data_IF_795068711418
#
_entry.id   IF_795068711418
#
_cell.length_a   1.000
_cell.length_b   1.000
_cell.length_c   1.000
_cell.angle_alpha   90.00
_cell.angle_beta   90.00
_cell.angle_gamma   90.00
#
_symmetry.space_group_name_H-M   'P 1'
#
loop_
_entity.id
_entity.type
_entity.pdbx_description
1 polymer ?
#
# COMPACT_ATOMS: atom_id res chain seq x y z
N UNK A 1 31.61 28.32 -2.75
CA UNK A 1 31.20 28.12 -4.39
C UNK A 1 32.75 27.72 -4.45
N UNK A 2 33.04 25.98 -5.31
CA UNK A 2 33.77 25.27 -5.53
C UNK A 2 33.83 24.68 -6.71
N UNK A 3 34.24 25.52 -7.87
CA UNK A 3 34.24 24.59 -9.26
C UNK A 3 34.58 23.04 -9.58
N UNK A 4 35.39 22.99 -8.75
CA UNK A 4 35.97 21.34 -8.68
C UNK A 4 35.24 20.43 -8.37
N UNK A 5 34.10 20.70 -7.66
CA UNK A 5 33.02 19.62 -7.30
C UNK A 5 32.01 19.89 -8.06
N UNK A 6 31.71 19.11 -8.75
CA UNK A 6 30.14 19.30 -9.92
C UNK A 6 28.96 19.63 -8.77
N UNK A 7 27.65 20.26 -9.68
CA UNK A 7 26.50 20.38 -8.31
C UNK A 7 25.91 19.23 -7.13
N UNK A 8 26.19 20.17 -5.83
CA UNK A 8 26.13 18.98 -5.11
C UNK A 8 24.48 18.25 -4.84
N UNK A 9 23.74 18.98 -5.62
CA UNK A 9 22.20 18.07 -5.62
C UNK A 9 22.42 16.98 -6.50
N UNK A 10 22.46 16.80 -8.21
CA UNK A 10 22.95 15.71 -8.44
C UNK A 10 24.11 14.49 -8.21
N UNK A 11 24.90 15.09 -7.11
CA UNK A 11 25.79 13.76 -6.17
C UNK A 11 25.09 13.01 -5.49
N UNK A 12 24.65 13.95 -4.27
CA UNK A 12 23.43 13.50 -3.35
C UNK A 12 22.02 12.80 -4.14
N UNK A 13 21.80 13.06 -5.05
CA UNK A 13 20.95 12.14 -5.88
C UNK A 13 21.11 10.92 -6.53
N UNK A 14 22.60 11.14 -6.92
CA UNK A 14 23.28 9.99 -7.51
C UNK A 14 23.21 9.15 -6.09
N UNK A 15 24.32 9.38 -5.20
CA UNK A 15 24.32 9.05 -3.59
C UNK A 15 23.59 8.20 -3.30
N UNK A 16 22.01 8.40 -3.20
CA UNK A 16 20.82 7.85 -2.55
C UNK A 16 20.46 7.28 -3.58
N UNK A 17 20.23 7.87 -4.95
CA UNK A 17 19.83 6.77 -5.92
C UNK A 17 20.86 4.93 -6.08
N UNK A 18 21.88 5.48 -5.63
CA UNK A 18 22.84 4.20 -5.74
C UNK A 18 22.52 2.99 -4.41
N UNK A 19 22.57 3.93 -3.50
CA UNK A 19 22.14 3.23 -2.21
C UNK A 19 20.96 2.97 -1.81
N UNK A 20 19.91 3.66 -2.46
CA UNK A 20 18.50 2.67 -2.47
C UNK A 20 18.45 1.51 -4.18
N UNK A 21 19.06 1.55 -5.12
CA UNK A 21 19.71 0.59 -5.62
C UNK A 21 19.96 -0.36 -5.18
N UNK A 22 21.08 -0.44 -4.70
CA UNK A 22 21.72 -1.88 -3.93
C UNK A 22 21.25 -2.05 -3.07
N UNK A 23 20.81 -1.55 -2.01
CA UNK A 23 19.54 -1.81 -1.33
C UNK A 23 18.41 -3.00 -2.32
N UNK A 24 18.25 -2.31 -2.95
CA UNK A 24 17.49 -3.10 -3.76
C UNK A 24 17.87 -4.36 -4.30
N UNK A 25 18.99 -4.45 -4.93
CA UNK A 25 19.75 -5.23 -5.72
C UNK A 25 19.99 -6.83 -4.94
N UNK A 26 20.40 -6.50 -3.35
CA UNK A 26 20.18 -7.40 -2.57
C UNK A 26 18.80 -8.49 -3.12
N UNK A 27 18.90 -9.90 -2.36
CA UNK A 27 18.12 -10.82 -2.82
C UNK A 27 16.32 -10.46 -2.27
N UNK A 28 16.29 -9.80 -1.87
CA UNK A 28 15.22 -8.94 -0.90
C UNK A 28 14.10 -7.96 -1.81
N UNK A 29 12.95 -8.68 -3.05
CA UNK A 29 12.13 -8.85 -3.85
C UNK A 29 10.95 -7.80 -2.63
N UNK A 30 10.97 -6.24 -2.40
CA UNK A 30 9.73 -5.66 -1.46
C UNK A 30 8.51 -6.50 -2.08
N UNK A 31 7.90 -7.78 -1.16
CA UNK A 31 6.84 -8.91 -2.21
C UNK A 31 5.74 -8.40 -0.67
N UNK A 32 4.57 -8.78 -2.10
CA UNK A 32 3.10 -8.92 -0.65
C UNK A 32 3.20 -9.73 -0.41
N UNK A 33 2.89 -10.55 0.65
CA UNK A 33 2.69 -11.55 1.47
C UNK A 33 2.70 -12.99 0.90
N UNK A 34 1.81 -12.82 -0.29
CA UNK A 34 2.07 -13.98 -1.33
C UNK A 34 3.21 -14.05 -2.26
N UNK A 35 3.64 -13.46 -2.48
CA UNK A 35 5.02 -13.34 -2.94
C UNK A 35 6.17 -13.73 -2.07
N UNK A 36 5.70 -14.27 -1.14
CA UNK A 36 6.57 -14.75 -0.03
C UNK A 36 6.78 -16.25 0.29
N UNK A 37 5.77 -17.11 -0.14
CA UNK A 37 5.08 -18.54 0.16
C UNK A 37 3.94 -18.47 -0.51
N UNK A 38 3.65 -19.96 -0.36
CA UNK A 38 2.21 -20.53 0.08
C UNK A 38 1.01 -19.78 0.82
N UNK A 39 0.12 -19.87 0.82
CA UNK A 39 -1.01 -19.09 1.62
C UNK A 39 -1.07 -20.03 3.23
N UNK A 40 -1.25 -19.33 4.12
CA UNK A 40 -1.16 -19.97 5.37
C UNK A 40 -3.00 -20.72 5.32
N UNK A 41 -3.14 -21.98 6.25
CA UNK A 41 -4.02 -22.43 6.40
C UNK A 41 -4.89 -21.56 7.75
N UNK A 42 -6.12 -21.68 7.70
CA UNK A 42 -6.66 -21.21 8.92
C UNK A 42 -6.40 -22.21 10.26
N UNK A 43 -5.67 -21.10 11.04
CA UNK A 43 -4.97 -21.60 12.68
C UNK A 43 -3.47 -22.36 12.51
N UNK A 44 -2.95 -21.43 10.86
CA UNK A 44 -1.54 -21.46 10.96
C UNK A 44 -1.05 -19.97 11.94
N UNK A 45 0.57 -20.27 12.72
CA UNK A 45 0.67 -19.51 13.24
C UNK A 45 1.18 -18.12 11.99
N UNK A 46 1.05 -16.95 12.81
CA UNK A 46 1.22 -15.80 12.04
C UNK A 46 2.92 -15.80 11.38
N UNK A 47 3.77 -16.63 12.70
CA UNK A 47 5.09 -16.60 12.03
C UNK A 47 5.89 -15.94 12.58
N UNK A 48 7.34 -15.35 12.38
CA UNK A 48 8.66 -14.69 12.55
C UNK A 48 8.41 -13.46 11.40
N UNK A 49 7.70 -12.08 12.17
CA UNK A 49 8.03 -10.77 11.34
C UNK A 49 9.04 -10.74 10.54
N UNK A 50 8.96 -10.34 9.41
CA UNK A 50 10.05 -10.25 8.29
C UNK A 50 10.76 -8.70 8.84
N UNK A 51 11.84 -8.37 8.48
CA UNK A 51 12.39 -7.09 8.74
C UNK A 51 11.81 -6.06 7.39
N UNK A 52 11.30 -4.92 8.18
CA UNK A 52 10.61 -3.99 7.69
C UNK A 52 11.20 -3.45 6.12
N UNK A 53 12.32 -3.65 5.29
CA UNK A 53 12.59 -3.50 4.56
C UNK A 53 11.91 -4.08 3.15
N UNK A 54 11.96 -5.13 3.57
CA UNK A 54 10.76 -6.83 2.93
C UNK A 54 9.29 -6.26 2.62
N UNK A 55 8.91 -5.43 3.37
CA UNK A 55 7.59 -4.88 3.04
C UNK A 55 7.12 -3.49 2.12
N UNK A 56 6.15 -3.10 1.78
CA UNK A 56 6.01 -2.13 1.09
C UNK A 56 4.72 -1.50 2.40
N UNK A 57 4.97 -0.63 2.87
CA UNK A 57 4.40 0.64 4.01
C UNK A 57 3.09 1.41 3.09
N UNK A 58 2.15 1.39 4.03
CA UNK A 58 1.09 2.18 3.41
C UNK A 58 1.61 3.36 3.50
N UNK A 59 1.10 4.58 3.00
CA UNK A 59 1.36 6.08 2.49
C UNK A 59 0.05 6.74 2.72
N UNK A 60 -0.09 7.85 3.39
CA UNK A 60 -1.48 8.69 3.22
C UNK A 60 -1.42 9.45 1.75
N UNK A 61 -3.13 9.03 1.60
CA UNK A 61 -3.13 10.16 0.10
C UNK A 61 -2.70 11.84 0.05
N UNK A 62 -3.22 11.71 1.43
CA UNK A 62 -2.85 13.26 1.62
C UNK A 62 -1.54 14.46 1.63
N UNK A 63 -0.39 13.30 1.68
CA UNK A 63 1.45 13.48 1.45
C UNK A 63 1.93 13.31 0.14
N UNK A 64 1.08 12.21 -0.98
CA UNK A 64 1.18 12.33 -2.25
C UNK A 64 0.75 12.99 -3.54
N UNK A 65 -0.61 12.94 -3.10
CA UNK A 65 -1.49 13.62 -4.08
C UNK A 65 -1.68 15.15 -3.75
N UNK A 66 -1.91 15.92 -5.14
CA UNK A 66 -1.94 17.54 -4.81
C UNK A 66 -2.94 17.96 -3.89
N UNK A 67 -3.06 19.09 -4.22
CA UNK A 67 -4.60 19.25 -3.00
C UNK A 67 -5.63 20.02 -4.09
N UNK A 68 -5.12 20.69 -5.35
CA UNK A 68 -5.88 21.14 -6.14
C UNK A 68 -7.31 19.87 -6.86
N UNK A 69 -8.36 19.75 -6.04
CA UNK A 69 -9.42 18.69 -6.91
C UNK A 69 -9.28 18.63 -8.66
N UNK A 70 -9.02 19.20 -9.20
CA UNK A 70 -8.90 19.01 -10.60
C UNK A 70 -7.31 18.31 -11.00
N UNK A 71 -6.54 19.10 -10.44
CA UNK A 71 -4.97 18.09 -10.36
C UNK A 71 -5.03 16.59 -9.64
N UNK A 72 -5.94 16.44 -8.54
CA UNK A 72 -6.44 15.06 -7.92
C UNK A 72 -6.55 14.47 -8.40
N UNK A 73 -8.19 14.53 -9.30
CA UNK A 73 -8.56 13.51 -10.64
C UNK A 73 -7.56 13.07 -11.61
N UNK A 74 -6.75 13.81 -12.13
CA UNK A 74 -5.76 13.74 -13.09
C UNK A 74 -4.80 13.19 -12.83
N UNK A 75 -4.14 13.43 -11.27
CA UNK A 75 -2.99 13.00 -9.89
C UNK A 75 -3.17 11.76 -9.70
N UNK A 76 -4.30 11.34 -8.98
CA UNK A 76 -4.69 10.10 -8.74
C UNK A 76 -4.99 8.84 -9.41
N UNK A 77 -5.68 9.52 -10.67
CA UNK A 77 -5.48 8.60 -11.48
C UNK A 77 -3.95 8.17 -12.49
N UNK A 78 -2.99 8.88 -12.41
CA UNK A 78 -1.88 8.72 -13.53
C UNK A 78 -0.55 8.47 -12.46
N UNK A 79 -0.59 8.92 -10.71
CA UNK A 79 0.60 8.63 -10.10
C UNK A 79 0.08 7.49 -9.08
N UNK A 80 -1.36 7.07 -9.02
CA UNK A 80 -1.70 6.01 -8.03
C UNK A 80 -1.96 4.81 -8.96
N UNK A 81 -1.97 4.25 -10.24
CA UNK A 81 -1.76 3.44 -10.68
C UNK A 81 -0.96 3.13 -11.43
N UNK A 82 0.55 3.85 -11.68
CA UNK A 82 1.52 3.90 -12.19
C UNK A 82 2.47 3.80 -11.07
N UNK A 83 2.50 4.23 -10.21
CA UNK A 83 3.37 4.19 -8.66
C UNK A 83 3.29 2.92 -7.78
N UNK A 84 1.84 2.61 -7.35
CA UNK A 84 1.56 1.34 -6.37
C UNK A 84 1.95 0.24 -7.25
N UNK A 85 1.59 -0.02 -8.47
CA UNK A 85 1.95 -1.02 -9.28
C UNK A 85 3.12 -1.55 -9.90
N UNK A 86 3.90 -0.41 -10.10
CA UNK A 86 5.02 0.06 -10.62
C UNK A 86 6.02 -0.60 -9.56
N UNK A 87 5.65 -0.14 -8.68
CA UNK A 87 6.37 -0.65 -7.33
C UNK A 87 6.66 -1.80 -7.11
N UNK A 88 5.47 -2.86 -6.86
CA UNK A 88 5.08 -3.89 -6.82
C UNK A 88 5.92 -4.88 -7.78
N UNK A 89 5.68 -4.69 -8.96
CA UNK A 89 5.48 -6.02 -10.21
C UNK A 89 7.17 -5.48 -10.67
N UNK A 90 7.52 -4.27 -10.65
CA UNK A 90 8.63 -4.45 -11.40
C UNK A 90 10.09 -4.27 -10.58
N UNK A 91 10.98 -5.49 -11.39
CA UNK A 91 12.40 -5.07 -11.15
C UNK A 91 13.11 -3.52 -10.66
N UNK A 92 14.09 -4.00 -9.83
CA UNK A 92 14.63 -2.40 -9.06
C UNK A 92 14.87 -1.16 -10.54
N UNK A 93 15.15 -1.40 -11.32
CA UNK A 93 15.89 -0.79 -12.11
C UNK A 93 15.18 -0.28 -13.12
N UNK A 94 13.86 -1.69 -13.41
CA UNK A 94 12.40 -0.67 -14.33
C UNK A 94 12.09 0.46 -13.53
N UNK A 95 11.84 -0.13 -12.12
CA UNK A 95 11.21 0.70 -11.20
C UNK A 95 11.74 2.14 -11.25
N UNK A 96 13.20 2.57 -10.60
CA UNK A 96 13.82 3.83 -10.95
C UNK A 96 13.57 4.64 -12.25
N UNK A 97 14.37 3.83 -13.40
CA UNK A 97 13.49 4.36 -13.88
C UNK A 97 12.29 5.06 -14.38
N UNK A 98 11.08 4.08 -14.54
CA UNK A 98 9.90 4.56 -14.33
C UNK A 98 9.67 5.75 -13.14
N UNK A 99 9.91 5.83 -12.00
CA UNK A 99 10.05 7.10 -10.87
C UNK A 99 10.49 8.61 -11.53
N UNK A 100 11.39 8.11 -11.82
CA UNK A 100 12.59 8.98 -12.63
C UNK A 100 12.01 9.97 -13.89
N UNK A 101 11.64 9.29 -14.67
CA UNK A 101 10.78 9.26 -16.39
C UNK A 101 9.41 10.07 -15.83
N UNK A 102 8.56 9.25 -15.64
CA UNK A 102 7.26 9.38 -15.63
C UNK A 102 6.78 10.02 -14.82
N UNK A 103 7.24 9.97 -12.91
CA UNK A 103 6.80 10.48 -12.01
C UNK A 103 7.63 12.06 -11.68
N UNK A 104 9.12 11.84 -11.55
CA UNK A 104 9.70 13.41 -11.37
C UNK A 104 10.06 14.12 -12.52
N UNK A 105 9.39 13.54 -14.13
CA UNK A 105 9.56 14.58 -15.30
C UNK A 105 11.02 14.31 -15.93
N UNK A 106 12.32 13.84 -15.15
CA UNK A 106 13.59 14.16 -15.63
C UNK A 106 13.89 13.77 -17.10
N UNK A 107 15.07 14.39 -17.84
CA UNK A 107 14.98 13.58 -18.99
C UNK A 107 15.90 12.95 -19.19
N UNK A 108 15.62 11.77 -20.10
CA UNK A 108 16.33 10.19 -20.19
C UNK A 108 17.91 10.14 -19.91
N UNK A 109 18.18 11.49 -20.66
CA UNK A 109 20.01 12.02 -20.21
C UNK A 109 20.24 12.25 -19.55
N UNK A 110 19.60 12.58 -18.37
CA UNK A 110 19.71 12.92 -16.82
C UNK A 110 19.74 11.80 -15.94
N UNK A 111 18.59 10.75 -16.31
CA UNK A 111 18.42 9.32 -15.99
C UNK A 111 19.06 8.13 -16.27
N UNK A 112 20.01 8.24 -17.58
CA UNK A 112 20.76 7.54 -18.22
C UNK A 112 22.50 8.03 -17.11
N UNK A 113 22.63 9.19 -17.14
CA UNK A 113 23.92 9.14 -16.26
C UNK A 113 23.45 9.30 -14.83
N UNK A 114 22.54 9.09 -13.89
CA UNK A 114 22.30 9.13 -12.80
C UNK A 114 22.10 7.24 -12.63
N UNK A 115 21.98 6.92 -13.13
CA UNK A 115 21.87 5.35 -13.38
C UNK A 115 22.96 4.49 -14.11
N UNK A 116 24.22 5.56 -14.42
CA UNK A 116 25.24 4.69 -15.13
C UNK A 116 24.94 3.65 -16.13
N UNK A 117 24.08 4.02 -16.92
CA UNK A 117 23.45 3.38 -18.11
C UNK A 117 23.62 4.47 -19.07
N UNK A 118 23.34 3.89 -20.46
CA UNK A 118 22.99 4.48 -22.05
C UNK A 118 21.28 4.85 -21.79
N UNK A 119 21.00 5.96 -22.87
CA UNK A 119 19.66 6.22 -22.97
C UNK A 119 18.85 5.55 -23.44
N UNK A 120 18.96 4.96 -24.41
CA UNK A 120 18.66 3.52 -25.05
C UNK A 120 18.12 2.33 -24.08
N UNK A 121 18.92 2.19 -22.92
CA UNK A 121 19.00 1.36 -22.03
C UNK A 121 17.97 1.89 -21.17
N UNK A 122 17.50 2.97 -20.84
CA UNK A 122 16.79 3.80 -19.73
C UNK A 122 15.05 3.73 -20.71
N UNK A 123 14.96 3.80 -22.18
CA UNK A 123 13.72 4.15 -22.67
C UNK A 123 13.36 2.54 -23.16
N UNK A 124 14.18 1.33 -23.17
CA UNK A 124 13.82 -0.18 -22.99
C UNK A 124 13.29 -0.16 -21.86
N UNK A 125 13.91 0.32 -20.80
CA UNK A 125 13.55 -0.20 -19.12
C UNK A 125 12.44 0.45 -18.97
N UNK A 126 12.05 1.59 -19.33
CA UNK A 126 10.88 2.25 -19.44
C UNK A 126 9.58 1.75 -20.23
N UNK A 127 9.74 1.21 -21.43
CA UNK A 127 8.63 0.77 -21.96
C UNK A 127 8.74 -0.65 -21.52
N UNK A 128 9.83 -1.24 -21.11
CA UNK A 128 9.25 -2.75 -20.28
C UNK A 128 8.72 -2.24 -18.70
N UNK A 129 8.73 -1.48 -18.43
CA UNK A 129 8.21 -1.18 -17.05
C UNK A 129 6.54 -0.63 -17.61
N UNK A 130 6.11 0.03 -18.43
CA UNK A 130 5.11 0.20 -18.72
C UNK A 130 4.16 -1.28 -19.43
N UNK A 131 4.68 -2.18 -19.79
CA UNK A 131 4.22 -2.98 -20.61
C UNK A 131 4.27 -4.34 -19.50
N UNK A 132 4.93 -4.15 -18.40
CA UNK A 132 4.78 -4.97 -16.85
C UNK A 132 3.55 -4.32 -15.87
N UNK A 133 3.30 -3.00 -16.02
CA UNK A 133 2.10 -3.01 -15.50
C UNK A 133 0.50 -3.42 -16.21
N UNK A 134 -0.22 -4.04 -15.10
CA UNK A 134 -1.11 -4.73 -15.42
C UNK A 134 -1.86 -3.47 -15.91
N UNK A 135 -2.69 -3.89 -16.88
CA UNK A 135 -3.99 -2.90 -17.21
C UNK A 135 -5.23 -2.96 -16.16
N UNK A 136 -4.69 -1.84 -15.18
CA UNK A 136 -5.23 -1.34 -14.13
C UNK A 136 -6.10 -0.49 -14.83
N UNK A 137 -7.86 -1.16 -15.31
CA UNK A 137 -8.49 -0.87 -15.64
C UNK A 137 -8.63 0.49 -14.45
N UNK A 138 -9.27 2.07 -14.98
CA UNK A 138 -9.09 2.86 -13.97
C UNK A 138 -10.08 2.10 -12.62
N UNK A 139 -10.03 1.62 -11.53
CA UNK A 139 -10.98 1.77 -10.73
C UNK A 139 -11.58 3.33 -9.82
N UNK A 140 -12.13 3.76 -11.22
CA UNK A 140 -13.08 4.89 -11.10
C UNK A 140 -14.53 3.69 -10.47
N UNK A 141 -14.36 3.26 -9.33
CA UNK A 141 -15.29 3.76 -8.41
C UNK A 141 -14.96 5.07 -7.65
N UNK A 142 -16.17 6.02 -7.44
CA UNK A 142 -16.34 6.58 -6.37
C UNK A 142 -16.36 5.54 -5.29
N UNK A 143 -15.82 5.70 -4.34
CA UNK A 143 -15.59 5.10 -3.17
C UNK A 143 -16.92 4.53 -2.78
N UNK A 144 -17.29 3.13 -3.10
CA UNK A 144 -18.59 3.25 -2.56
C UNK A 144 -18.97 2.99 -0.68
N UNK A 145 -19.73 3.85 -0.85
CA UNK A 145 -19.72 4.58 0.78
C UNK A 145 -20.62 3.94 1.78
N UNK A 146 -21.62 3.12 0.81
CA UNK A 146 -22.14 2.40 1.33
C UNK A 146 -21.52 1.01 1.94
N UNK A 147 -20.82 0.53 1.00
CA UNK A 147 -19.97 -0.57 1.13
C UNK A 147 -18.74 -0.58 1.90
N UNK A 148 -18.43 0.65 2.16
CA UNK A 148 -17.66 0.80 3.72
C UNK A 148 -18.94 1.09 5.04
N UNK A 149 -19.92 1.84 5.23
CA UNK A 149 -20.22 1.55 6.07
C UNK A 149 -20.95 0.86 6.21
N UNK A 150 -21.24 -0.38 5.33
CA UNK A 150 -21.71 -1.53 5.72
C UNK A 150 -20.66 -2.73 6.51
N UNK A 151 -19.50 -2.37 5.80
CA UNK A 151 -18.12 -2.80 6.21
C UNK A 151 -17.63 -2.28 7.56
N UNK A 152 -17.86 -1.55 7.99
CA UNK A 152 -17.32 -0.26 9.13
C UNK A 152 -18.73 -1.04 10.41
N UNK A 153 -20.00 -0.82 9.87
CA UNK A 153 -20.73 -1.48 10.96
C UNK A 153 -20.70 -2.95 11.04
N UNK A 154 -20.52 -3.98 10.09
CA UNK A 154 -20.39 -5.41 10.83
C UNK A 154 -18.98 -5.39 11.78
N UNK A 155 -17.98 -5.09 11.01
CA UNK A 155 -16.75 -5.27 12.02
C UNK A 155 -16.83 -4.24 13.21
N UNK A 156 -17.29 -3.59 13.77
CA UNK A 156 -17.87 -2.86 15.09
C UNK A 156 -18.46 -3.46 15.84
N UNK A 157 -19.60 -3.98 15.40
CA UNK A 157 -20.63 -4.96 15.96
C UNK A 157 -20.53 -6.58 15.78
N UNK A 158 -19.21 -6.99 15.40
CA UNK A 158 -18.63 -8.21 15.21
C UNK A 158 -19.46 -9.31 14.17
N UNK A 159 -20.02 -8.61 13.26
CA UNK A 159 -20.90 -9.14 12.43
C UNK A 159 -19.73 -10.19 11.29
N UNK A 160 -19.50 -11.61 11.85
CA UNK A 160 -18.60 -12.32 10.40
C UNK A 160 -19.09 -12.77 9.34
N UNK A 161 -20.71 -12.52 9.62
CA UNK A 161 -21.45 -13.04 8.75
C UNK A 161 -21.48 -11.77 7.18
N UNK A 162 -21.58 -10.94 7.93
CA UNK A 162 -21.86 -9.58 7.38
C UNK A 162 -20.57 -8.76 6.73
N UNK A 163 -19.47 -9.40 7.41
CA UNK A 163 -18.12 -9.18 6.86
C UNK A 163 -17.61 -9.83 5.83
N UNK A 164 -17.66 -11.40 5.57
CA UNK A 164 -17.71 -12.60 5.22
C UNK A 164 -18.39 -12.37 3.83
N UNK A 165 -19.74 -11.66 3.70
CA UNK A 165 -20.57 -11.64 2.55
C UNK A 165 -20.38 -9.84 1.50
N UNK A 166 -19.64 -9.66 1.88
CA UNK A 166 -18.70 -8.70 1.48
C UNK A 166 -17.22 -8.89 0.75
N UNK A 167 -17.16 -9.75 1.18
CA UNK A 167 -15.94 -10.30 0.47
C UNK A 167 -16.23 -11.07 -1.07
N UNK A 168 -14.75 -10.08 -1.98
CA UNK A 168 -14.95 -11.35 -3.10
C UNK A 168 -14.57 -12.74 -2.94
N UNK A 169 -15.07 -13.73 -4.21
CA UNK A 169 -15.08 -15.32 -3.52
C UNK A 169 -13.22 -15.34 -2.94
N UNK A 170 -13.00 -14.98 -3.99
CA UNK A 170 -11.00 -15.21 -4.26
C UNK A 170 -10.46 -14.00 -3.33
N UNK A 171 -11.27 -13.41 -2.26
CA UNK A 171 -10.57 -12.51 -1.42
C UNK A 171 -9.29 -13.18 -1.06
N UNK A 172 -8.12 -12.05 -0.73
CA UNK A 172 -7.36 -11.93 -0.12
C UNK A 172 -7.05 -11.06 1.59
N UNK A 173 -6.48 -11.84 2.49
CA UNK A 173 -5.81 -10.82 3.78
C UNK A 173 -4.57 -11.77 4.39
N UNK A 174 -3.63 -10.34 4.52
CA UNK A 174 -2.53 -10.31 4.61
C UNK A 174 -2.39 -9.35 6.17
N UNK A 175 -1.43 -10.00 6.68
CA UNK A 175 -0.92 -8.62 7.74
C UNK A 175 0.53 -8.88 8.18
N UNK A 176 1.25 -7.90 7.43
CA UNK A 176 2.36 -7.26 7.26
C UNK A 176 2.68 -6.87 8.98
N UNK A 177 3.87 -7.08 9.23
CA UNK A 177 5.34 -7.56 8.75
C UNK A 177 5.11 -9.40 8.39
N UNK A 178 3.97 -9.73 8.62
CA UNK A 178 4.28 -11.54 8.24
C UNK A 178 4.19 -12.01 6.78
N UNK A 179 4.93 -13.02 6.63
CA UNK A 179 4.75 -13.69 5.46
C UNK A 179 3.11 -14.13 5.23
N UNK A 180 2.31 -14.12 6.31
CA UNK A 180 0.76 -14.77 6.84
C UNK A 180 -0.37 -14.31 5.25
N UNK A 181 -0.46 -15.08 5.06
CA UNK A 181 -1.49 -14.79 3.95
C UNK A 181 -2.61 -16.02 4.06
N UNK A 182 -3.64 -15.36 3.57
CA UNK A 182 -5.00 -15.95 3.38
C UNK A 182 -5.63 -16.23 1.77
N UNK A 183 -6.06 -16.87 1.08
CA UNK A 183 -6.93 -16.85 -0.08
C UNK A 183 -8.11 -17.51 0.26
N UNK A 184 -9.12 -16.60 0.13
CA UNK A 184 -10.63 -17.57 -0.03
C UNK A 184 -11.40 -16.80 0.80
N UNK A 185 -12.51 -16.55 0.74
CA UNK A 185 -13.87 -15.85 1.89
C UNK A 185 -13.95 -16.93 2.65
N UNK A 186 -13.74 -18.71 2.33
CA UNK A 186 -13.80 -19.38 3.25
C UNK A 186 -12.78 -19.34 4.30
N UNK A 187 -11.88 -19.29 3.87
CA UNK A 187 -10.84 -19.27 5.24
C UNK A 187 -10.30 -18.08 5.53
N UNK A 188 -10.72 -16.98 5.28
CA UNK A 188 -11.00 -15.61 5.85
C UNK A 188 -12.04 -15.81 7.04
N UNK A 189 -13.48 -16.70 7.10
CA UNK A 189 -13.95 -16.36 7.80
C UNK A 189 -14.06 -17.68 8.92
N UNK A 190 -13.06 -18.53 8.71
CA UNK A 190 -13.05 -19.64 9.22
C UNK A 190 -11.90 -18.79 10.45
N UNK A 191 -10.70 -17.63 9.80
CA UNK A 191 -10.02 -16.93 10.64
C UNK A 191 -10.98 -15.99 11.74
N UNK A 192 -11.77 -15.45 10.89
CA UNK A 192 -12.07 -14.51 11.70
C UNK A 192 -13.13 -14.94 12.76
N UNK A 193 -13.67 -15.90 12.52
CA UNK A 193 -14.99 -17.02 13.57
C UNK A 193 -13.69 -17.49 14.77
N UNK A 194 -12.48 -17.82 14.54
CA UNK A 194 -11.33 -18.45 15.45
C UNK A 194 -10.62 -17.62 16.42
N UNK A 195 -10.46 -16.23 15.68
CA UNK A 195 -10.10 -15.29 16.63
C UNK A 195 -10.34 -15.44 18.01
N UNK A 196 -12.00 -15.53 18.31
CA UNK A 196 -12.05 -15.88 19.90
C UNK A 196 -12.41 -14.19 20.01
N UNK A 197 -12.75 -13.11 18.95
CA UNK A 197 -13.58 -11.89 18.80
C UNK A 197 -12.53 -10.27 19.51
N UNK A 198 -11.34 -11.22 19.01
CA UNK A 198 -9.89 -9.94 19.67
C UNK A 198 -10.63 -8.82 18.77
N UNK A 199 -11.36 -8.56 17.72
CA UNK A 199 -11.81 -7.28 17.15
C UNK A 199 -13.15 -6.68 17.85
N UNK A 200 -13.75 -7.48 18.81
CA UNK A 200 -14.64 -6.93 19.17
C UNK A 200 -14.71 -6.09 20.23
N UNK A 201 -15.75 -4.88 19.92
CA UNK A 201 -15.54 -3.47 20.96
C UNK A 201 -14.22 -2.37 20.09
N UNK A 202 -13.84 -2.80 19.10
CA UNK A 202 -13.22 -1.91 18.18
C UNK A 202 -13.59 -1.12 17.65
N UNK A 203 -13.26 -0.05 17.40
CA UNK A 203 -13.60 1.07 16.85
C UNK A 203 -12.94 1.66 15.33
N UNK A 204 -13.52 1.96 14.26
CA UNK A 204 -12.71 2.36 12.92
C UNK A 204 -13.10 3.51 12.32
N UNK A 205 -12.19 4.31 12.51
CA UNK A 205 -12.18 5.84 12.05
C UNK A 205 -11.36 5.81 10.32
N UNK A 206 -12.26 6.54 9.43
CA UNK A 206 -11.88 6.25 8.25
C UNK A 206 -10.73 7.03 7.62
N UNK A 207 -10.10 6.69 6.42
CA UNK A 207 -8.84 7.22 5.82
C UNK A 207 -8.73 6.64 4.84
N UNK A 208 -7.22 7.21 3.91
CA UNK A 208 -6.97 6.84 2.81
C UNK A 208 -5.66 6.36 2.68
N UNK A 209 -5.04 5.04 2.17
CA UNK A 209 -3.85 4.74 1.56
C UNK A 209 -3.86 4.10 0.80
N UNK A 210 -2.53 4.50 -0.29
CA UNK A 210 -2.26 4.50 -1.38
C UNK A 210 -3.41 4.53 -2.57
N UNK A 211 -4.21 5.47 -2.20
CA UNK A 211 -5.39 6.11 -2.66
C UNK A 211 -6.45 5.25 -2.20
N UNK A 212 -5.94 4.01 -1.89
CA UNK A 212 -7.25 2.98 -1.54
C UNK A 212 -8.12 3.35 -0.21
N UNK A 213 -9.86 3.43 0.26
CA UNK A 213 -9.84 2.89 1.28
C UNK A 213 -8.91 2.18 2.50
N UNK A 214 -8.85 2.95 3.10
CA UNK A 214 -8.23 2.69 4.93
C UNK A 214 -9.19 2.82 6.26
N UNK A 215 -8.79 2.16 6.87
CA UNK A 215 -10.10 2.43 8.25
C UNK A 215 -8.33 2.40 9.08
N UNK A 216 -8.45 3.27 10.37
CA UNK A 216 -7.59 2.93 11.00
C UNK A 216 -8.27 2.07 12.60
N UNK A 217 -7.93 0.97 13.01
CA UNK A 217 -8.45 0.09 13.81
C UNK A 217 -7.88 0.78 15.23
N UNK A 218 -9.13 1.16 16.68
CA UNK A 218 -8.58 1.43 17.64
C UNK A 218 -9.30 0.00 18.44
N UNK A 219 -8.42 -0.56 19.48
CA UNK A 219 -8.76 -1.35 19.99
C UNK A 219 -8.76 -1.06 21.43
N UNK A 220 -9.53 -1.56 22.72
CA UNK A 220 -9.52 -0.42 23.77
C UNK A 220 -9.69 1.03 23.76
N UNK A 221 -9.83 1.89 23.10
CA UNK A 221 -9.71 3.23 22.88
C UNK A 221 -8.25 3.77 22.37
N UNK A 222 -7.20 2.55 22.04
CA UNK A 222 -5.83 2.72 21.76
C UNK A 222 -5.18 2.62 20.21
N UNK A 223 -4.61 3.33 19.54
CA UNK A 223 -4.53 2.69 18.29
C UNK A 223 -3.47 1.27 18.11
N UNK A 224 -4.26 0.93 17.69
CA UNK A 224 -3.96 -0.72 17.34
C UNK A 224 -3.43 -1.26 15.94
N UNK A 225 -4.08 -0.70 14.53
CA UNK A 225 -3.42 -1.44 13.25
C UNK A 225 -4.37 -0.36 11.98
N UNK A 226 -4.13 -0.71 10.93
CA UNK A 226 -4.18 -0.15 9.63
C UNK A 226 -4.69 -0.65 9.19
N UNK A 227 -5.95 -0.59 8.56
CA UNK A 227 -6.37 -1.93 7.71
C UNK A 227 -6.80 -0.82 6.25
N UNK A 228 -6.39 -1.50 4.98
CA UNK A 228 -6.03 -1.06 3.92
C UNK A 228 -7.18 -1.99 3.08
N UNK A 229 -7.90 -1.52 2.56
CA UNK A 229 -9.14 -2.31 1.60
C UNK A 229 -8.40 -1.98 0.54
N UNK A 230 -8.40 -3.54 -0.82
CA UNK A 230 -9.11 -3.34 -2.08
C UNK A 230 -10.28 -3.55 -2.48
N UNK A 231 -10.52 -2.95 -3.34
CA UNK A 231 -12.26 -2.92 -3.79
C UNK A 231 -12.11 -3.02 -4.86
N UNK A 232 -13.49 -4.30 -5.87
CA UNK A 232 -13.22 -4.35 -7.11
C UNK A 232 -14.63 -5.02 -7.13
N UNK A 233 -15.30 -4.40 -8.23
CA UNK A 233 -16.96 -5.06 -8.84
C UNK A 233 -17.76 -4.86 -7.87
N UNK A 234 -17.61 -3.70 -6.66
CA UNK A 234 -18.69 -4.12 -5.80
C UNK A 234 -18.34 -4.60 -4.37
N UNK A 235 -17.35 -5.45 -4.42
CA UNK A 235 -16.87 -6.29 -2.93
C UNK A 235 -15.35 -5.86 -2.52
N UNK A 236 -14.79 -6.45 -1.99
CA UNK A 236 -13.99 -6.12 -1.20
C UNK A 236 -12.75 -7.72 -1.65
N UNK A 237 -11.68 -7.45 -2.33
CA UNK A 237 -11.38 -8.08 -3.48
C UNK A 237 -9.79 -8.27 -2.64
N UNK A 238 -9.40 -7.44 -1.06
CA UNK A 238 -8.52 -7.74 -0.55
C UNK A 238 -8.25 -6.97 0.99
N UNK A 239 -7.62 -7.56 1.76
CA UNK A 239 -7.92 -6.91 2.84
C UNK A 239 -5.78 -6.75 3.56
N UNK A 240 -4.87 -5.84 3.80
CA UNK A 240 -3.90 -5.46 4.53
C UNK A 240 -4.22 -4.94 5.80
N UNK A 241 -3.76 -5.52 6.61
CA UNK A 241 -3.62 -4.75 7.96
C UNK A 241 -2.69 -5.01 8.23
N UNK A 242 -1.76 -3.92 8.89
CA UNK A 242 -0.29 -3.01 8.80
C UNK A 242 -0.57 -3.21 10.47
N UNK A 243 0.33 -3.87 11.78
CA UNK A 243 0.20 -3.89 12.99
C UNK A 243 1.05 -3.26 13.66
N UNK A 244 0.92 -1.78 13.43
CA UNK A 244 1.86 -1.21 13.36
C UNK A 244 1.08 0.51 14.22
N UNK A 245 0.92 0.42 15.37
CA UNK A 245 0.36 2.15 15.99
C UNK A 245 1.36 3.45 15.24
N UNK A 246 2.31 3.27 14.99
CA UNK A 246 3.67 4.12 14.67
C UNK A 246 3.41 4.10 13.54
N UNK A 247 2.33 3.98 12.37
CA UNK A 247 1.67 4.48 11.20
C UNK A 247 0.86 5.89 11.40
N UNK A 248 0.16 5.76 12.90
CA UNK A 248 -1.38 6.86 13.59
C UNK A 248 -0.86 8.42 13.08
N UNK A 249 0.32 9.02 13.81
CA UNK A 249 0.90 9.99 13.69
C UNK A 249 1.47 10.01 12.38
N UNK A 250 1.63 9.54 11.37
CA UNK A 250 2.46 9.20 10.20
C UNK A 250 0.94 10.06 9.26
N UNK A 251 -0.19 9.61 9.16
CA UNK A 251 -1.03 9.77 8.88
C UNK A 251 -2.54 10.65 9.39
N UNK A 252 -1.78 11.58 10.23
CA UNK A 252 -2.06 12.59 10.85
C UNK A 252 -3.43 12.00 11.81
N UNK A 253 -3.62 10.68 12.29
CA UNK A 253 -4.70 9.81 13.08
C UNK A 253 -4.55 10.05 15.03
N UNK A 254 -5.38 10.38 15.70
CA UNK A 254 -5.03 10.61 16.95
C UNK A 254 -4.42 9.08 17.56
N UNK A 255 -3.79 9.25 18.67
CA UNK A 255 -3.31 7.73 18.93
C UNK A 255 -4.08 7.21 20.23
N UNK A 256 -5.29 7.94 20.40
CA UNK A 256 -6.62 7.34 21.33
C UNK A 256 -7.61 8.11 20.74
N UNK A 257 -9.00 6.89 20.68
CA UNK A 257 -10.22 7.16 20.34
C UNK A 257 -11.10 7.99 21.51
N UNK A 258 -11.09 8.95 21.22
CA UNK A 258 -11.83 9.63 22.28
C UNK A 258 -12.89 10.29 21.88
N UNK A 259 -14.05 10.49 22.94
CA UNK A 259 -15.37 10.37 22.48
C UNK A 259 -16.17 12.01 21.96
N UNK A 260 -14.90 12.64 21.31
CA UNK A 260 -15.40 13.70 20.12
C UNK A 260 -15.36 13.02 18.72
N UNK A 261 -14.53 11.80 18.68
CA UNK A 261 -14.35 11.42 17.68
C UNK A 261 -15.50 10.19 17.11
N UNK A 262 -16.56 10.36 18.12
CA UNK A 262 -17.89 9.35 18.19
C UNK A 262 -18.71 10.48 17.06
N UNK A 263 -18.91 11.57 17.27
CA UNK A 263 -20.03 12.92 16.87
C UNK A 263 -19.66 12.52 15.19
N UNK A 264 -18.47 12.75 14.70
CA UNK A 264 -18.78 13.05 13.41
C UNK A 264 -19.29 12.18 12.63
N UNK A 265 -20.38 11.48 12.82
CA UNK A 265 -20.93 10.56 12.15
C UNK A 265 -22.27 10.50 11.59
#
# INVERSE_FOLDING_TARGET
>A
YDEGRGPLRPWLFHQATSVCLDMLRGPQRRARAMDLGPAARPGDPLGEPLPGHAWIWPVPDGRVLPSDPAEVAVARETVRLAFVAALQHLPPRQRAVLILRDVLKWRAAEVATLLETSVTSVNSALQRARARLPAVAPHDSEVDEELLDRYVSAFERYDVDTLVSLLHEDATMTMPPFAWWLSGRAAISAVLRAAGAPCEGSHLLRTRANGSPALAQYRDGEAFALVVLEVGGGRVTGTTTYLDPGLFPFFDLPMSFGHALRTDR
#
